data_IF_805988541594
#
_entry.id   IF_805988541594
#
_cell.length_a   1.000
_cell.length_b   1.000
_cell.length_c   1.000
_cell.angle_alpha   90.00
_cell.angle_beta   90.00
_cell.angle_gamma   90.00
#
_symmetry.space_group_name_H-M   'P 1'
#
loop_
_entity.id
_entity.type
_entity.pdbx_description
1 polymer ?
#
# COMPACT_ATOMS: atom_id res chain seq x y z
N UNK A 1 -25.66 -47.61 -57.61
CA UNK A 1 -27.24 -47.52 -57.38
C UNK A 1 -27.82 -46.75 -56.88
N UNK A 2 -29.01 -46.83 -56.23
CA UNK A 2 -29.97 -45.82 -55.53
C UNK A 2 -29.19 -45.27 -54.35
N UNK A 3 -29.22 -44.15 -53.49
CA UNK A 3 -30.67 -43.26 -54.17
C UNK A 3 -29.94 -41.51 -53.61
N UNK A 4 -30.56 -41.02 -54.71
CA UNK A 4 -30.88 -39.35 -54.17
C UNK A 4 -31.54 -39.20 -53.02
N UNK A 5 -31.20 -38.22 -51.90
CA UNK A 5 -32.26 -37.59 -51.11
C UNK A 5 -31.74 -35.79 -51.42
N UNK A 6 -32.65 -35.31 -51.81
CA UNK A 6 -32.82 -33.40 -51.69
C UNK A 6 -33.74 -32.75 -50.39
N UNK A 7 -33.09 -32.12 -49.96
CA UNK A 7 -33.52 -31.20 -49.14
C UNK A 7 -32.97 -29.27 -49.86
N UNK A 8 -34.79 -28.50 -49.75
CA UNK A 8 -34.66 -27.52 -50.28
C UNK A 8 -35.35 -26.33 -48.88
N UNK A 9 -35.01 -25.67 -48.67
CA UNK A 9 -36.03 -24.48 -47.76
C UNK A 9 -35.53 -23.15 -48.10
N UNK A 10 -36.46 -22.27 -48.59
CA UNK A 10 -36.01 -20.78 -49.07
C UNK A 10 -36.01 -19.89 -47.81
N UNK A 11 -35.43 -18.82 -47.87
CA UNK A 11 -35.14 -17.50 -47.24
C UNK A 11 -36.41 -16.64 -46.75
N UNK A 12 -36.20 -16.32 -45.98
CA UNK A 12 -36.60 -14.62 -45.44
C UNK A 12 -36.32 -14.12 -44.63
N UNK A 13 -35.23 -12.98 -44.43
CA UNK A 13 -36.16 -11.40 -44.22
C UNK A 13 -35.77 -10.72 -43.07
N UNK A 14 -35.43 -9.98 -42.75
CA UNK A 14 -35.62 -8.62 -41.59
C UNK A 14 -34.35 -9.12 -40.54
N UNK A 15 -33.77 -8.17 -39.88
CA UNK A 15 -34.36 -6.73 -39.60
C UNK A 15 -32.74 -6.45 -40.23
N UNK A 16 -33.12 -4.61 -40.79
CA UNK A 16 -32.11 -3.89 -40.86
C UNK A 16 -32.46 -2.75 -39.44
N UNK A 17 -31.28 -2.30 -38.75
CA UNK A 17 -31.46 -1.31 -37.67
C UNK A 17 -29.67 -0.89 -37.98
N UNK A 18 -30.02 0.89 -37.49
CA UNK A 18 -29.43 1.99 -38.10
C UNK A 18 -27.64 2.04 -37.55
N UNK A 19 -27.17 2.38 -37.39
CA UNK A 19 -25.45 2.86 -37.64
C UNK A 19 -25.87 4.03 -36.97
N UNK A 20 -26.07 3.94 -35.47
CA UNK A 20 -25.98 5.31 -34.79
C UNK A 20 -24.73 5.75 -34.59
N UNK A 21 -23.95 6.57 -35.36
CA UNK A 21 -23.05 7.04 -35.02
C UNK A 21 -22.53 8.18 -33.92
N UNK A 22 -22.48 7.65 -32.93
CA UNK A 22 -22.02 8.01 -31.46
C UNK A 22 -20.61 8.96 -31.97
N UNK A 23 -20.64 9.99 -31.91
CA UNK A 23 -19.62 10.58 -32.01
C UNK A 23 -18.89 10.78 -30.85
N UNK A 24 -17.82 9.65 -29.99
CA UNK A 24 -17.37 9.13 -29.12
C UNK A 24 -15.76 10.38 -29.00
N UNK A 25 -16.36 11.66 -28.40
CA UNK A 25 -15.18 12.60 -28.25
C UNK A 25 -14.50 12.03 -27.19
N UNK A 26 -13.68 11.42 -28.06
CA UNK A 26 -12.35 10.60 -26.82
C UNK A 26 -11.58 12.03 -26.86
N UNK A 27 -11.98 12.39 -25.53
CA UNK A 27 -10.77 13.11 -24.73
C UNK A 27 -9.44 12.63 -24.37
N UNK A 28 -8.70 12.56 -25.62
CA UNK A 28 -7.01 11.97 -25.48
C UNK A 28 -6.61 12.55 -24.20
N UNK A 29 -6.13 11.77 -23.21
CA UNK A 29 -5.37 12.02 -22.16
C UNK A 29 -4.29 12.24 -22.67
N UNK A 30 -3.63 13.69 -22.50
CA UNK A 30 -2.11 13.97 -22.65
C UNK A 30 -1.16 12.91 -22.27
N UNK A 31 -0.47 12.65 -22.61
CA UNK A 31 0.79 11.07 -22.73
C UNK A 31 1.31 11.32 -21.19
N UNK A 32 1.48 10.13 -20.23
CA UNK A 32 1.73 10.50 -19.19
C UNK A 32 3.43 11.10 -19.13
N UNK A 33 4.23 10.63 -20.36
CA UNK A 33 5.54 11.11 -20.21
C UNK A 33 5.21 13.03 -20.33
N UNK A 34 4.41 13.08 -21.45
CA UNK A 34 4.53 14.64 -21.43
C UNK A 34 4.03 15.21 -19.49
N UNK A 35 3.12 14.98 -18.57
CA UNK A 35 3.27 15.47 -17.82
C UNK A 35 4.21 15.10 -16.66
N UNK A 36 5.36 13.73 -16.82
CA UNK A 36 6.49 13.81 -16.36
C UNK A 36 7.54 14.76 -16.83
N UNK A 37 7.28 15.23 -17.85
CA UNK A 37 8.25 16.40 -18.82
C UNK A 37 7.85 17.70 -18.15
N UNK A 38 7.15 17.92 -18.23
CA UNK A 38 6.48 19.66 -17.81
C UNK A 38 6.91 19.48 -16.32
N UNK A 39 6.74 18.62 -15.48
CA UNK A 39 7.08 18.85 -13.86
C UNK A 39 8.51 18.91 -14.12
N UNK A 40 9.11 18.47 -14.50
CA UNK A 40 10.88 18.26 -14.93
C UNK A 40 11.28 19.94 -15.31
N UNK A 41 10.89 20.04 -15.56
CA UNK A 41 11.09 22.04 -16.51
C UNK A 41 10.47 22.55 -16.00
N UNK A 42 9.85 22.44 -14.94
CA UNK A 42 9.36 23.78 -14.28
C UNK A 42 10.27 23.56 -12.89
N UNK A 43 10.75 22.28 -12.59
CA UNK A 43 11.68 22.17 -11.30
C UNK A 43 13.36 22.83 -11.48
N UNK A 44 13.60 22.77 -13.41
CA UNK A 44 14.93 23.13 -13.83
C UNK A 44 14.69 24.84 -13.72
N UNK A 45 14.07 25.31 -14.17
CA UNK A 45 13.59 26.92 -14.25
C UNK A 45 14.21 27.78 -13.15
N UNK A 46 13.11 26.72 -11.74
CA UNK A 46 13.41 27.22 -10.50
C UNK A 46 15.06 26.84 -9.88
N UNK A 47 15.98 26.47 -10.57
CA UNK A 47 17.45 26.08 -9.63
C UNK A 47 18.32 27.08 -10.65
N UNK A 48 17.87 28.38 -11.47
CA UNK A 48 18.70 29.01 -12.13
C UNK A 48 19.38 30.22 -11.56
N UNK A 49 18.89 30.66 -10.00
CA UNK A 49 19.75 31.70 -9.17
C UNK A 49 20.09 31.00 -8.06
N UNK A 50 21.90 31.04 -8.69
CA UNK A 50 23.18 30.97 -8.01
C UNK A 50 23.37 31.73 -6.29
N UNK A 51 22.95 31.35 -5.34
CA UNK A 51 23.58 32.44 -3.87
C UNK A 51 25.41 32.05 -3.55
N UNK A 52 26.12 32.84 -3.92
CA UNK A 52 27.62 32.94 -3.69
C UNK A 52 27.02 32.97 -1.97
N UNK A 53 27.71 32.44 -1.43
CA UNK A 53 27.92 33.26 0.57
C UNK A 53 29.15 32.21 0.91
N UNK A 54 30.50 32.54 1.44
CA UNK A 54 31.47 31.96 1.66
C UNK A 54 31.10 31.39 3.08
N UNK A 55 32.10 30.47 3.58
CA UNK A 55 32.17 29.57 4.50
C UNK A 55 32.76 30.68 5.82
N UNK A 56 31.73 30.58 6.87
CA UNK A 56 32.09 31.36 8.11
C UNK A 56 31.95 29.82 9.44
N UNK A 57 33.12 29.78 9.75
CA UNK A 57 32.60 28.91 11.22
C UNK A 57 31.56 29.41 12.04
N UNK A 58 30.73 28.31 12.31
CA UNK A 58 29.62 28.87 13.20
C UNK A 58 29.98 28.30 14.83
N UNK A 59 29.99 29.18 15.42
CA UNK A 59 30.15 28.93 17.09
C UNK A 59 28.90 27.67 17.39
N UNK A 60 29.57 26.93 18.65
CA UNK A 60 28.43 25.68 18.82
C UNK A 60 27.23 26.42 19.82
N UNK A 61 26.40 27.15 18.91
CA UNK A 61 25.03 27.01 19.56
C UNK A 61 24.33 25.52 19.90
N UNK A 62 23.92 25.81 21.80
CA UNK A 62 22.83 24.90 21.96
C UNK A 62 21.52 25.10 21.68
N UNK A 63 21.33 24.30 20.89
CA UNK A 63 20.10 24.12 20.28
C UNK A 63 19.09 23.44 21.52
N UNK A 64 18.06 24.55 21.64
CA UNK A 64 16.88 24.35 22.72
C UNK A 64 16.11 23.53 21.87
N UNK A 65 15.47 22.31 22.04
CA UNK A 65 14.76 21.42 21.51
C UNK A 65 13.28 22.23 21.40
N UNK A 66 13.51 22.95 20.61
CA UNK A 66 11.84 24.02 20.63
C UNK A 66 10.71 22.42 19.74
N UNK A 67 9.61 22.32 20.95
CA UNK A 67 8.90 21.70 20.49
C UNK A 67 8.31 21.79 19.06
N UNK A 68 8.30 20.90 18.22
CA UNK A 68 7.67 21.22 16.89
C UNK A 68 6.37 20.62 17.19
N UNK A 69 5.19 22.04 17.91
CA UNK A 69 3.96 21.38 17.87
C UNK A 69 3.15 20.50 16.53
N UNK A 70 2.56 19.36 17.11
CA UNK A 70 1.65 18.42 16.58
C UNK A 70 0.47 19.30 15.47
N UNK A 71 0.97 18.96 14.11
CA UNK A 71 0.46 19.76 12.76
C UNK A 71 -0.70 19.00 13.03
N UNK A 72 -1.51 20.03 12.62
CA UNK A 72 -3.16 19.85 12.20
C UNK A 72 -3.62 19.95 10.88
N UNK A 73 -3.70 18.16 10.29
CA UNK A 73 -4.34 18.20 9.07
C UNK A 73 -5.58 18.28 8.68
N UNK A 74 -5.99 19.30 7.92
CA UNK A 74 -7.05 18.69 7.37
C UNK A 74 -7.35 17.90 6.01
N UNK A 75 -8.59 17.46 5.89
CA UNK A 75 -8.71 16.09 5.00
C UNK A 75 -9.70 16.67 3.87
N UNK A 76 -9.27 16.53 2.47
CA UNK A 76 -10.58 16.24 1.08
C UNK A 76 -10.00 15.04 0.88
N UNK A 77 -11.75 14.62 0.56
CA UNK A 77 -12.18 13.39 0.66
C UNK A 77 -11.76 13.06 -1.20
N UNK A 78 -10.89 12.09 -1.63
CA UNK A 78 -10.40 12.05 -3.14
C UNK A 78 -11.11 11.01 -3.70
N UNK A 79 -11.62 10.15 -2.72
CA UNK A 79 -12.63 9.06 -3.21
C UNK A 79 -14.04 8.94 -2.28
N UNK A 80 -14.88 9.40 -2.94
CA UNK A 80 -16.59 9.78 -2.00
C UNK A 80 -17.14 8.48 -2.18
N UNK A 81 -17.24 7.28 -3.22
CA UNK A 81 -18.45 6.62 -2.97
C UNK A 81 -17.81 4.94 -2.64
N UNK A 82 -18.42 4.47 -2.93
CA UNK A 82 -18.24 2.62 -2.88
C UNK A 82 -17.87 2.30 -1.28
N UNK A 83 -16.55 1.25 -1.38
CA UNK A 83 -16.87 0.71 0.43
C UNK A 83 -14.90 0.66 1.18
N UNK A 84 -14.34 1.40 -0.21
CA UNK A 84 -13.26 2.18 -0.40
C UNK A 84 -13.34 3.50 -0.24
N UNK A 85 -13.07 4.26 0.91
CA UNK A 85 -12.43 5.96 0.81
C UNK A 85 -11.49 6.66 1.26
N UNK A 86 -11.03 7.38 0.41
CA UNK A 86 -9.65 7.84 0.73
C UNK A 86 -9.68 9.55 0.78
N UNK A 87 -9.14 9.66 1.46
CA UNK A 87 -8.70 11.12 1.86
C UNK A 87 -7.54 11.31 2.15
N UNK A 88 -7.27 12.80 1.33
CA UNK A 88 -5.68 13.16 1.42
C UNK A 88 -5.59 14.43 1.98
N UNK A 89 -4.65 14.62 3.46
CA UNK A 89 -4.59 15.90 3.96
C UNK A 89 -4.19 16.85 3.17
N UNK A 90 -4.44 18.23 2.89
CA UNK A 90 -4.77 19.56 2.27
C UNK A 90 -2.86 20.31 2.46
N UNK A 91 -2.41 19.75 3.81
CA UNK A 91 -1.06 20.86 4.44
C UNK A 91 0.12 19.74 4.03
N UNK A 92 -0.19 18.55 3.43
CA UNK A 92 1.06 17.44 3.54
C UNK A 92 0.67 16.25 2.16
N UNK A 93 1.31 15.21 1.94
CA UNK A 93 1.43 14.30 0.87
C UNK A 93 1.15 13.12 2.26
N UNK A 94 -0.16 13.38 2.91
CA UNK A 94 -0.97 12.02 3.73
C UNK A 94 -1.85 11.73 3.73
N UNK A 95 -2.01 10.14 3.21
CA UNK A 95 -3.33 9.86 2.91
C UNK A 95 -4.31 9.00 4.39
N UNK A 96 -5.20 8.85 4.21
CA UNK A 96 -5.71 7.88 4.81
C UNK A 96 -6.68 6.95 3.89
N UNK A 97 -7.16 5.76 4.18
CA UNK A 97 -8.25 4.85 3.43
C UNK A 97 -8.96 4.58 4.79
N UNK A 98 -10.23 4.23 4.23
CA UNK A 98 -11.00 3.32 5.34
C UNK A 98 -11.81 2.54 3.95
N UNK A 99 -11.47 1.17 4.77
CA UNK A 99 -11.72 -0.01 3.41
C UNK A 99 -12.84 -0.89 4.24
N UNK A 100 -14.08 -0.67 4.18
CA UNK A 100 -15.03 -1.71 4.79
C UNK A 100 -15.00 -3.41 3.87
N UNK A 101 -14.54 -4.19 4.52
CA UNK A 101 -14.85 -5.42 4.06
C UNK A 101 -16.05 -6.15 4.22
N UNK A 102 -16.60 -5.54 3.05
CA UNK A 102 -18.38 -6.10 2.82
C UNK A 102 -18.68 -6.12 1.11
N UNK A 103 -19.53 -7.15 1.02
CA UNK A 103 -19.99 -7.51 -0.71
C UNK A 103 -18.50 -7.76 -1.13
N UNK A 104 -18.10 -7.23 -2.38
CA UNK A 104 -16.92 -7.79 -2.99
C UNK A 104 -15.39 -7.21 -2.80
N UNK A 105 -15.78 -6.63 -1.56
CA UNK A 105 -14.31 -5.55 -1.22
C UNK A 105 -13.79 -6.61 -0.54
N UNK A 106 -12.28 -6.67 -0.61
CA UNK A 106 -11.21 -7.34 -0.46
C UNK A 106 -9.70 -6.58 -0.24
N UNK A 107 -8.78 -7.58 -0.30
CA UNK A 107 -7.40 -7.31 -0.06
C UNK A 107 -6.84 -8.64 -0.87
N UNK A 108 -5.77 -8.06 -1.41
CA UNK A 108 -4.67 -9.36 -1.87
C UNK A 108 -3.44 -8.70 -1.36
N UNK A 109 -2.69 -9.52 -1.63
CA UNK A 109 -1.22 -9.62 -0.87
C UNK A 109 -0.68 -9.69 -2.74
N UNK A 110 0.16 -8.60 -3.18
CA UNK A 110 0.91 -8.50 -4.33
C UNK A 110 2.20 -8.88 -4.06
N UNK A 111 2.47 -10.28 -4.21
CA UNK A 111 3.76 -10.51 -3.81
C UNK A 111 4.26 -11.39 -4.82
N UNK A 112 5.83 -11.63 -5.60
CA UNK A 112 5.65 -12.21 -6.62
C UNK A 112 5.95 -14.35 -5.97
N UNK A 113 6.15 -14.73 -7.12
CA UNK A 113 6.67 -16.11 -7.17
C UNK A 113 7.67 -16.45 -6.37
N UNK A 114 7.65 -16.90 -5.04
CA UNK A 114 8.71 -17.03 -4.81
C UNK A 114 10.13 -17.60 -5.50
N UNK A 115 11.48 -17.17 -5.87
CA UNK A 115 12.49 -17.76 -6.62
C UNK A 115 13.18 -19.20 -6.15
N UNK A 116 13.19 -19.02 -4.68
CA UNK A 116 13.64 -20.33 -4.14
C UNK A 116 12.37 -20.95 -3.51
N UNK A 117 11.98 -21.88 -3.04
CA UNK A 117 11.05 -22.62 -2.55
C UNK A 117 12.10 -24.02 -1.53
N UNK A 118 13.04 -23.53 -0.85
CA UNK A 118 13.08 -24.78 0.48
C UNK A 118 11.87 -24.88 0.85
N UNK A 119 11.89 -26.80 0.68
CA UNK A 119 10.89 -27.41 0.04
C UNK A 119 10.04 -27.64 2.09
N UNK A 120 11.05 -27.82 2.77
CA UNK A 120 10.43 -28.25 4.22
C UNK A 120 10.71 -26.28 5.03
N UNK A 121 9.72 -26.18 5.83
CA UNK A 121 9.75 -24.91 6.80
C UNK A 121 11.42 -24.51 7.58
N UNK A 122 11.99 -25.77 7.69
CA UNK A 122 12.73 -25.78 8.31
C UNK A 122 14.79 -25.54 7.92
N UNK A 123 14.01 -25.49 6.30
CA UNK A 123 15.28 -25.06 5.49
C UNK A 123 16.04 -23.59 5.15
N UNK A 124 14.63 -23.08 5.14
CA UNK A 124 15.41 -21.31 5.01
C UNK A 124 13.67 -21.12 4.76
N UNK A 125 13.86 -19.05 4.51
CA UNK A 125 12.90 -18.12 3.74
C UNK A 125 12.59 -18.37 2.82
N UNK A 126 12.04 -18.30 2.31
CA UNK A 126 11.82 -18.11 0.62
C UNK A 126 11.97 -16.69 0.29
N UNK A 127 12.66 -16.62 -1.06
CA UNK A 127 13.19 -14.74 -1.54
C UNK A 127 12.56 -14.77 -2.36
N UNK A 128 12.25 -12.92 -2.43
CA UNK A 128 11.58 -12.49 -3.56
C UNK A 128 11.77 -12.14 -4.62
N UNK A 129 11.46 -11.65 -5.97
CA UNK A 129 12.19 -10.83 -6.60
C UNK A 129 11.35 -9.25 -5.87
N UNK A 130 12.11 -8.31 -5.80
CA UNK A 130 11.57 -6.91 -5.51
C UNK A 130 11.34 -5.93 -7.34
N UNK A 131 10.10 -5.73 -7.19
CA UNK A 131 9.64 -4.83 -8.21
C UNK A 131 9.76 -3.45 -8.00
N UNK A 132 9.71 -1.99 -8.97
CA UNK A 132 9.02 -0.99 -8.38
C UNK A 132 7.43 -0.86 -9.07
N UNK A 133 6.66 -0.14 -8.54
CA UNK A 133 5.32 0.46 -8.67
C UNK A 133 4.80 -0.08 -9.98
N UNK A 134 5.78 0.29 -11.18
CA UNK A 134 4.92 0.11 -12.70
C UNK A 134 4.99 -1.73 -12.81
N UNK A 135 5.12 -2.48 -11.90
CA UNK A 135 5.80 -3.97 -11.70
C UNK A 135 5.31 -4.43 -10.92
N UNK A 136 4.04 -4.07 -9.73
CA UNK A 136 3.45 -3.82 -8.99
C UNK A 136 2.11 -3.81 -9.52
N UNK A 137 1.65 -3.22 -10.88
CA UNK A 137 0.39 -2.67 -11.20
C UNK A 137 0.41 -3.46 -12.19
N UNK A 138 1.49 -4.12 -12.97
CA UNK A 138 1.70 -5.69 -13.68
C UNK A 138 0.76 -6.95 -12.87
N UNK A 139 1.15 -6.55 -11.36
CA UNK A 139 1.46 -7.87 -10.87
C UNK A 139 -0.64 -7.65 -10.74
N UNK A 140 -1.01 -6.55 -10.50
CA UNK A 140 -2.35 -6.08 -9.65
C UNK A 140 -3.06 -6.45 -10.66
N UNK A 141 -3.57 -8.02 -11.12
CA UNK A 141 -4.87 -8.22 -11.72
C UNK A 141 -5.71 -8.03 -11.08
N UNK A 142 -6.83 -7.28 -11.83
CA UNK A 142 -7.93 -6.99 -11.27
C UNK A 142 -8.07 -5.40 -11.31
N UNK A 143 -7.56 -4.66 -11.64
CA UNK A 143 -7.24 -3.14 -11.01
C UNK A 143 -8.13 -2.89 -10.15
N UNK A 144 -6.89 -2.87 -8.92
CA UNK A 144 -6.72 -2.32 -7.67
C UNK A 144 -7.86 -0.91 -7.33
N UNK A 145 -8.41 -0.67 -6.27
CA UNK A 145 -8.96 1.07 -6.32
C UNK A 145 -7.37 1.55 -5.76
N UNK A 146 -7.04 0.58 -5.13
CA UNK A 146 -5.60 1.44 -4.24
C UNK A 146 -4.16 0.33 -3.51
N UNK A 147 -3.33 0.58 -3.76
CA UNK A 147 -1.78 0.13 -3.54
C UNK A 147 -0.91 0.27 -2.42
N UNK A 148 -0.49 -0.10 -1.03
CA UNK A 148 0.25 0.59 -0.34
C UNK A 148 1.61 -0.87 -0.81
N UNK A 149 2.56 -0.05 0.16
CA UNK A 149 3.82 -1.39 0.35
C UNK A 149 3.47 -2.28 1.65
N UNK A 150 3.61 -3.04 1.60
CA UNK A 150 3.58 -4.57 2.67
C UNK A 150 4.52 -4.39 3.75
N UNK A 151 5.05 -5.86 3.59
CA UNK A 151 6.44 -6.25 4.17
C UNK A 151 7.61 -5.99 4.74
N UNK A 152 8.37 -5.89 5.76
CA UNK A 152 9.50 -5.21 5.76
C UNK A 152 10.62 -6.19 5.10
N UNK A 153 11.88 -6.01 4.93
CA UNK A 153 12.80 -6.73 4.20
C UNK A 153 14.39 -6.72 3.90
N UNK A 154 15.22 -7.21 3.98
CA UNK A 154 16.12 -7.47 3.57
C UNK A 154 17.04 -5.62 2.68
N UNK A 155 16.90 -4.66 2.38
CA UNK A 155 16.98 -3.83 1.39
C UNK A 155 18.85 -4.10 0.49
N UNK A 156 19.29 -4.96 1.23
CA UNK A 156 20.86 -5.29 0.45
C UNK A 156 20.73 -6.22 -0.83
N UNK A 157 20.06 -7.08 -0.70
CA UNK A 157 19.72 -7.93 -1.98
C UNK A 157 18.59 -7.73 -2.56
N UNK A 158 19.04 -8.85 -4.12
CA UNK A 158 17.78 -9.27 -5.03
C UNK A 158 18.05 -10.16 -5.24
N UNK A 159 17.31 -11.57 -4.88
CA UNK A 159 15.83 -11.38 -4.80
C UNK A 159 16.35 -11.40 -3.10
N UNK A 160 15.03 -11.03 -1.98
CA UNK A 160 15.18 -10.97 -0.56
C UNK A 160 13.72 -11.75 -0.41
N UNK A 161 14.62 -12.17 1.21
CA UNK A 161 13.52 -12.69 2.36
C UNK A 161 12.26 -11.67 2.73
N UNK A 162 11.51 -12.14 2.90
CA UNK A 162 11.01 -11.15 4.11
C UNK A 162 10.91 -10.98 5.57
N UNK A 163 10.90 -9.74 6.33
CA UNK A 163 11.73 -9.79 7.39
C UNK A 163 10.62 -10.17 8.28
N UNK A 164 9.16 -10.32 8.24
CA UNK A 164 8.25 -10.51 8.94
C UNK A 164 7.26 -11.31 8.15
N UNK A 165 6.24 -12.35 9.44
CA UNK A 165 5.21 -13.62 8.35
C UNK A 165 4.34 -13.04 7.66
N UNK A 166 3.63 -13.48 6.48
CA UNK A 166 2.80 -13.14 5.16
C UNK A 166 2.29 -14.50 5.59
N UNK A 167 0.75 -14.56 5.39
CA UNK A 167 -0.24 -15.10 4.83
C UNK A 167 -0.88 -14.83 4.05
N UNK A 168 -1.69 -15.30 2.62
CA UNK A 168 -2.33 -14.81 1.90
C UNK A 168 -2.83 -15.94 1.03
N UNK A 169 -4.31 -15.88 0.74
CA UNK A 169 -5.18 -16.34 0.38
C UNK A 169 -5.00 -18.03 0.75
N UNK A 170 -4.87 -18.14 2.40
CA UNK A 170 -4.87 -19.19 3.11
C UNK A 170 -3.63 -19.94 3.47
N UNK A 171 -2.76 -19.51 2.34
CA UNK A 171 -1.52 -19.93 2.66
C UNK A 171 -0.04 -19.06 3.22
N UNK A 172 0.41 -19.79 4.32
CA UNK A 172 2.09 -19.50 4.14
C UNK A 172 2.66 -18.60 3.65
N UNK A 173 3.12 -17.21 3.09
CA UNK A 173 4.30 -17.38 2.04
C UNK A 173 6.03 -17.32 2.62
N UNK A 174 5.63 -16.61 3.53
CA UNK A 174 7.21 -16.48 4.21
C UNK A 174 6.22 -16.33 6.18
N UNK A 175 7.67 -17.21 6.67
CA UNK A 175 7.52 -17.30 8.31
C UNK A 175 8.26 -16.04 8.75
N UNK A 176 8.94 -15.45 8.12
CA UNK A 176 9.76 -14.04 9.13
C UNK A 176 11.28 -13.95 9.21
N UNK A 177 11.87 -13.75 8.71
CA UNK A 177 14.03 -13.73 8.77
C UNK A 177 14.09 -13.30 10.32
N UNK A 178 13.24 -12.13 10.25
CA UNK A 178 13.61 -11.24 11.69
C UNK A 178 12.79 -11.48 12.25
N UNK A 179 12.04 -12.40 12.85
CA UNK A 179 10.55 -12.80 13.71
C UNK A 179 11.11 -12.74 15.07
N UNK A 180 12.37 -12.64 15.44
CA UNK A 180 13.32 -12.57 16.87
C UNK A 180 12.99 -11.22 17.24
N UNK A 181 13.91 -10.69 18.57
CA UNK A 181 13.93 -9.68 19.37
C UNK A 181 13.14 -8.82 19.38
N UNK A 182 12.07 -8.34 18.83
CA UNK A 182 11.13 -7.12 18.86
C UNK A 182 9.79 -7.60 19.04
N UNK A 183 8.96 -6.76 19.94
CA UNK A 183 7.43 -6.52 20.15
C UNK A 183 7.09 -6.54 18.52
N UNK A 184 6.06 -7.42 17.79
CA UNK A 184 5.28 -7.65 16.91
C UNK A 184 3.79 -8.11 16.64
N UNK A 185 2.98 -7.34 15.95
CA UNK A 185 1.55 -7.81 15.98
C UNK A 185 1.25 -8.26 14.48
N UNK A 186 0.00 -9.25 14.92
CA UNK A 186 -0.37 -9.42 13.33
C UNK A 186 -1.81 -9.20 13.22
N UNK A 187 -1.71 -8.25 11.71
CA UNK A 187 -3.02 -8.39 11.36
C UNK A 187 -3.79 -9.12 10.86
N UNK A 188 -4.73 -9.48 11.22
CA UNK A 188 -5.44 -10.86 10.84
C UNK A 188 -6.75 -10.52 10.27
N UNK A 189 -7.01 -11.01 8.84
CA UNK A 189 -8.65 -11.17 8.44
C UNK A 189 -9.44 -12.29 8.32
N UNK A 190 -10.22 -12.49 8.77
CA UNK A 190 -11.18 -13.96 8.84
C UNK A 190 -12.62 -13.71 8.44
N UNK A 191 -13.30 -14.39 7.75
CA UNK A 191 -14.48 -13.90 7.63
C UNK A 191 -14.75 -12.50 7.16
N UNK A 192 -14.07 -11.93 6.62
CA UNK A 192 -14.38 -10.22 6.87
C UNK A 192 -14.19 -9.42 8.22
N UNK A 193 -13.81 -10.34 8.77
CA UNK A 193 -13.56 -9.46 10.37
C UNK A 193 -11.82 -9.21 10.42
N UNK A 194 -11.54 -8.31 10.34
CA UNK A 194 -9.74 -7.71 11.02
C UNK A 194 -10.22 -7.95 12.38
N UNK A 195 -8.90 -8.63 12.91
CA UNK A 195 -8.21 -8.20 14.42
C UNK A 195 -6.66 -8.14 14.13
N UNK A 196 -6.58 -7.27 15.41
CA UNK A 196 -5.02 -7.72 15.82
C UNK A 196 -4.86 -8.56 16.94
N UNK A 197 -3.70 -9.15 16.93
CA UNK A 197 -3.14 -9.97 17.87
C UNK A 197 -1.68 -10.17 17.97
N UNK A 198 -0.78 -10.23 18.90
CA UNK A 198 0.56 -10.52 19.54
C UNK A 198 1.03 -11.46 18.61
N UNK A 199 2.25 -10.90 18.13
CA UNK A 199 2.66 -12.04 17.25
C UNK A 199 3.36 -13.75 17.93
N UNK A 200 2.77 -14.65 17.75
CA UNK A 200 3.05 -15.73 18.04
C UNK A 200 3.17 -16.91 17.36
N UNK A 201 3.81 -17.65 16.78
CA UNK A 201 4.02 -18.97 15.78
C UNK A 201 2.49 -19.70 15.93
N UNK A 202 2.12 -19.78 17.00
CA UNK A 202 0.59 -20.79 17.25
C UNK A 202 -0.47 -19.87 16.76
N UNK A 203 -0.38 -17.81 17.09
CA UNK A 203 -1.38 -16.99 16.56
C UNK A 203 -1.43 -17.25 15.08
N UNK A 204 -0.16 -16.83 14.32
CA UNK A 204 0.14 -16.71 12.72
C UNK A 204 -0.32 -17.90 12.16
N UNK A 205 -0.09 -19.22 12.65
CA UNK A 205 -0.48 -20.48 12.23
C UNK A 205 -1.33 -20.95 11.91
N UNK A 206 -1.84 -21.31 12.90
CA UNK A 206 -3.21 -21.99 13.35
C UNK A 206 -4.28 -21.66 13.04
N UNK A 207 -4.20 -19.90 13.73
CA UNK A 207 -5.50 -19.36 13.86
C UNK A 207 -5.78 -17.79 12.86
N UNK A 208 -5.20 -17.74 12.17
CA UNK A 208 -5.30 -16.97 10.48
C UNK A 208 -6.32 -17.06 9.54
N UNK A 209 -6.75 -16.40 9.06
CA UNK A 209 -8.19 -16.57 7.93
C UNK A 209 -7.43 -16.26 6.45
N UNK A 210 -7.86 -16.23 5.71
CA UNK A 210 -7.51 -15.99 4.67
C UNK A 210 -5.81 -14.76 4.11
N UNK A 211 -6.32 -13.73 5.33
CA UNK A 211 -5.11 -12.84 5.23
C UNK A 211 -4.45 -12.67 6.51
N UNK A 212 -2.57 -12.57 6.79
CA UNK A 212 -2.56 -12.42 7.94
C UNK A 212 -0.84 -11.54 7.56
N UNK A 213 -0.50 -10.26 7.96
CA UNK A 213 0.50 -9.58 7.92
C UNK A 213 1.04 -9.28 9.60
N UNK A 214 2.21 -9.77 9.72
CA UNK A 214 3.19 -9.08 11.02
C UNK A 214 3.97 -8.17 10.46
N UNK A 215 3.65 -6.92 11.69
CA UNK A 215 4.58 -5.68 11.51
C UNK A 215 4.91 -5.46 12.87
N UNK A 216 5.66 -4.35 13.04
CA UNK A 216 6.20 -4.50 14.63
C UNK A 216 4.89 -3.24 14.91
N UNK A 217 4.96 -3.56 16.36
CA UNK A 217 3.86 -3.24 17.55
C UNK A 217 4.50 -1.57 17.45
N UNK A 218 3.36 -0.73 17.62
CA UNK A 218 3.28 0.51 17.71
C UNK A 218 3.93 1.65 19.10
N UNK A 219 3.96 0.74 19.94
CA UNK A 219 4.64 0.92 21.12
C UNK A 219 6.17 0.66 20.75
N UNK A 220 6.69 0.04 19.58
CA UNK A 220 8.63 -0.09 19.61
C UNK A 220 8.81 1.14 18.60
N UNK A 221 9.96 2.01 19.36
CA UNK A 221 10.81 2.95 18.91
C UNK A 221 11.07 2.60 17.63
N UNK A 222 10.84 3.32 16.72
CA UNK A 222 11.44 2.91 15.25
C UNK A 222 11.27 4.00 14.70
N UNK A 223 13.15 5.12 14.69
CA UNK A 223 12.75 6.31 14.29
C UNK A 223 11.79 7.42 14.67
N UNK A 224 11.27 7.38 16.29
CA UNK A 224 10.23 7.80 16.18
C UNK A 224 9.53 9.17 16.26
N UNK A 225 10.49 10.11 16.83
CA UNK A 225 10.88 11.31 16.42
C UNK A 225 11.07 11.94 15.29
N UNK A 226 11.60 11.20 14.04
CA UNK A 226 12.26 11.25 12.78
C UNK A 226 10.66 11.48 11.98
N UNK A 227 10.49 12.70 11.05
CA UNK A 227 10.06 13.16 9.96
C UNK A 227 10.59 11.98 8.76
N UNK A 228 9.33 10.97 8.34
CA UNK A 228 9.91 10.20 7.32
C UNK A 228 8.56 9.84 6.87
N UNK A 229 8.99 8.61 5.53
CA UNK A 229 7.85 7.73 5.16
C UNK A 229 7.27 6.49 6.39
N UNK A 230 5.97 7.09 6.57
CA UNK A 230 5.41 6.11 6.96
C UNK A 230 4.19 5.25 6.79
N UNK A 231 3.71 4.11 7.15
CA UNK A 231 2.82 3.06 6.98
C UNK A 231 2.02 2.72 8.05
N UNK A 232 1.00 2.19 7.86
CA UNK A 232 0.12 1.51 9.06
C UNK A 232 -1.02 1.23 8.71
N UNK A 233 -1.51 0.25 9.64
CA UNK A 233 -2.38 -0.35 9.62
C UNK A 233 -3.34 -1.04 11.00
N UNK A 234 -4.81 -0.64 10.85
CA UNK A 234 -5.72 -1.10 12.05
C UNK A 234 -6.97 -0.89 11.66
N UNK A 235 -7.62 -1.82 12.67
CA UNK A 235 -9.03 -2.18 12.35
C UNK A 235 -9.67 -0.65 13.08
N UNK A 236 -10.81 -0.27 12.82
CA UNK A 236 -11.80 1.16 13.16
C UNK A 236 -13.12 0.72 14.08
N UNK A 237 -13.05 1.83 15.19
CA UNK A 237 -13.71 0.82 16.24
C UNK A 237 -14.41 -0.62 16.37
N UNK A 238 -13.21 -1.26 16.85
CA UNK A 238 -13.07 -2.47 17.45
C UNK A 238 -14.34 -2.79 18.21
N UNK A 239 -15.16 -3.25 17.76
CA UNK A 239 -16.39 -4.08 19.36
C UNK A 239 -15.23 -5.02 20.51
N UNK A 240 -16.65 -5.12 20.82
CA UNK A 240 -16.16 -6.06 22.50
C UNK A 240 -15.45 -7.37 22.67
N UNK A 241 -14.97 -7.86 21.22
CA UNK A 241 -14.35 -9.23 20.51
C UNK A 241 -13.24 -8.54 20.45
N UNK A 242 -12.67 -7.62 19.97
CA UNK A 242 -11.76 -6.74 19.42
C UNK A 242 -11.32 -7.06 17.64
N UNK A 243 -12.76 -7.12 17.15
CA UNK A 243 -12.89 -7.41 15.60
C UNK A 243 -14.03 -5.87 15.15
N UNK A 244 -13.46 -6.05 13.85
CA UNK A 244 -13.83 -4.40 12.58
C UNK A 244 -14.32 -5.43 11.68
N UNK A 245 -15.17 -4.43 10.90
CA UNK A 245 -15.68 -4.85 9.76
C UNK A 245 -14.79 -3.93 8.67
N UNK A 246 -14.26 -2.32 9.18
CA UNK A 246 -12.99 -1.07 8.77
C UNK A 246 -11.97 -1.69 9.03
N UNK A 247 -10.99 -1.71 8.19
CA UNK A 247 -9.33 -1.68 8.08
C UNK A 247 -9.26 0.05 7.68
N UNK A 248 -8.69 0.65 8.18
CA UNK A 248 -7.94 2.06 8.15
C UNK A 248 -6.40 1.54 7.78
N UNK A 249 -6.67 1.98 6.64
CA UNK A 249 -5.16 2.21 6.13
C UNK A 249 -4.25 3.95 6.41
N UNK A 250 -3.34 4.22 6.84
CA UNK A 250 -2.51 5.79 6.41
C UNK A 250 -1.26 5.30 6.24
N UNK A 251 -0.98 6.31 5.06
CA UNK A 251 0.33 6.35 4.89
C UNK A 251 0.77 8.02 4.70
N UNK A 252 2.11 8.46 5.06
CA UNK A 252 2.70 9.39 5.02
C UNK A 252 3.89 9.80 4.13
N UNK A 253 3.88 10.54 3.15
CA UNK A 253 5.40 10.79 3.20
C UNK A 253 6.32 10.91 3.89
N UNK A 254 6.10 12.14 4.33
CA UNK A 254 7.01 12.40 5.63
C UNK A 254 6.20 12.63 6.95
N UNK A 255 6.05 11.76 8.09
CA UNK A 255 5.44 11.94 9.00
C UNK A 255 6.06 11.63 10.72
N UNK A 256 6.01 11.58 11.87
CA UNK A 256 6.38 11.07 13.01
C UNK A 256 5.97 10.09 13.49
N UNK A 257 5.76 9.05 14.11
CA UNK A 257 5.21 8.10 15.15
C UNK A 257 3.61 8.89 15.37
N UNK A 258 4.17 9.97 16.39
CA UNK A 258 2.81 10.81 16.98
C UNK A 258 1.79 11.51 16.10
N UNK A 259 2.37 12.10 15.56
CA UNK A 259 1.37 12.74 14.20
C UNK A 259 0.44 11.81 13.60
N UNK A 260 1.12 10.36 13.27
CA UNK A 260 0.34 8.77 12.77
C UNK A 260 -0.43 8.34 13.63
N UNK A 261 -0.61 8.47 15.34
CA UNK A 261 -0.92 7.96 15.98
C UNK A 261 -2.18 9.09 16.39
N UNK A 262 -2.16 10.30 16.21
CA UNK A 262 -3.03 11.49 16.27
C UNK A 262 -4.12 11.30 14.97
N UNK A 263 -3.59 11.27 13.88
CA UNK A 263 -4.40 10.74 12.73
C UNK A 263 -5.04 9.73 13.03
N UNK A 264 -4.44 9.09 13.15
CA UNK A 264 -5.41 7.30 12.91
C UNK A 264 -6.78 7.08 14.68
N UNK A 265 -6.02 7.56 15.42
CA UNK A 265 -7.34 8.32 16.47
C UNK A 265 -8.64 9.21 15.78
N UNK A 266 -8.30 9.99 15.25
CA UNK A 266 -9.36 10.51 14.72
C UNK A 266 -10.25 9.58 13.90
N UNK A 267 -9.98 8.80 12.80
CA UNK A 267 -10.38 7.67 12.46
C UNK A 267 -10.48 6.73 13.00
N UNK A 268 -10.31 6.45 14.44
CA UNK A 268 -11.12 5.93 15.40
C UNK A 268 -10.49 4.42 15.55
N UNK A 269 -9.49 4.57 15.61
CA UNK A 269 -8.42 3.51 16.06
C UNK A 269 -7.51 3.78 17.25
N UNK A 270 -7.21 2.60 17.98
CA UNK A 270 -6.72 2.46 19.30
C UNK A 270 -5.25 2.24 18.89
N UNK A 271 -4.02 2.45 19.67
CA UNK A 271 -2.93 2.90 20.15
C UNK A 271 -2.55 1.00 19.98
N UNK A 272 -3.14 -0.01 20.93
CA UNK A 272 -2.96 -1.21 20.83
C UNK A 272 -3.12 -2.24 19.66
N UNK A 273 -3.82 -1.28 18.76
CA UNK A 273 -4.66 -2.58 17.47
C UNK A 273 -3.74 -1.43 16.42
N UNK A 274 -2.99 -0.66 16.62
CA UNK A 274 -2.04 -0.38 15.14
C UNK A 274 -1.03 -0.91 15.05
N UNK A 275 -0.36 -1.53 13.94
CA UNK A 275 0.36 -2.31 13.66
C UNK A 275 1.45 -1.07 12.12
N UNK A 276 2.80 -1.05 12.53
CA UNK A 276 3.52 -0.53 11.54
C UNK A 276 4.36 -1.41 10.77
N UNK A 277 4.14 -0.70 9.39
CA UNK A 277 4.52 -1.28 8.22
C UNK A 277 6.16 -1.16 7.33
N UNK A 278 6.36 -1.18 6.63
CA UNK A 278 7.91 -0.92 6.01
C UNK A 278 7.81 0.57 5.34
N UNK A 279 8.55 1.39 6.28
CA UNK A 279 8.73 2.88 6.65
C UNK A 279 9.67 3.61 5.93
N UNK A 280 10.34 4.91 5.62
CA UNK A 280 10.95 5.76 5.03
C UNK A 280 11.27 5.57 3.87
N UNK A 281 11.60 5.07 3.08
CA UNK A 281 12.16 5.05 1.26
C UNK A 281 10.96 3.50 1.07
N UNK A 282 10.79 3.00 1.48
CA UNK A 282 9.69 1.90 1.51
C UNK A 282 7.96 1.91 1.13
N UNK A 283 7.79 2.89 2.07
CA UNK A 283 6.33 3.64 2.52
C UNK A 283 6.11 4.63 1.24
N UNK A 284 4.96 3.70 0.71
CA UNK A 284 4.51 4.01 -0.34
C UNK A 284 2.96 3.73 -0.46
N UNK A 285 2.33 4.62 -1.51
CA UNK A 285 1.16 4.65 -1.70
C UNK A 285 0.68 4.86 -2.95
N UNK A 286 -0.32 4.44 -3.80
CA UNK A 286 -0.83 4.65 -5.70
C UNK A 286 -2.69 4.27 -4.94
N UNK A 287 -3.14 5.82 -6.39
CA UNK A 287 -4.32 5.44 -6.36
C UNK A 287 -4.50 6.28 -7.68
N UNK A 288 -5.43 5.57 -8.99
CA UNK A 288 -5.18 5.64 -10.24
C UNK A 288 -4.25 6.29 -10.75
N UNK A 289 -4.11 7.25 -11.12
CA UNK A 289 -2.67 8.16 -11.46
C UNK A 289 -1.64 8.89 -10.55
N UNK A 290 -2.16 9.01 -9.26
CA UNK A 290 -0.89 9.38 -7.86
C UNK A 290 -0.13 8.06 -8.06
N UNK A 291 0.89 8.54 -7.37
CA UNK A 291 1.57 7.16 -6.69
C UNK A 291 2.61 7.89 -6.25
N UNK A 292 2.89 7.67 -5.07
CA UNK A 292 3.37 8.27 -3.97
C UNK A 292 4.95 7.30 -3.29
N UNK A 293 5.98 7.94 -2.82
CA UNK A 293 7.47 7.08 -2.53
C UNK A 293 7.85 8.25 -1.43
N UNK A 294 7.90 7.13 0.34
CA UNK A 294 8.05 8.25 1.26
C UNK A 294 9.91 8.26 1.30
N UNK A 295 10.29 8.83 2.18
CA UNK A 295 11.56 9.67 2.14
C UNK A 295 12.47 8.83 2.91
N UNK A 296 13.69 8.43 2.29
CA UNK A 296 14.83 7.71 2.73
C UNK A 296 15.86 8.64 3.79
N UNK A 297 16.18 9.65 2.49
CA UNK A 297 16.86 11.21 2.82
C UNK A 297 15.87 12.24 2.50
N UNK A 298 16.37 13.65 2.37
CA UNK A 298 16.08 14.10 1.82
C UNK A 298 15.01 14.34 0.01
N UNK A 299 15.09 13.18 -0.34
CA UNK A 299 13.77 12.72 -1.83
C UNK A 299 13.56 11.50 -1.75
N UNK A 300 12.38 11.97 -2.21
CA UNK A 300 11.58 10.02 -2.64
C UNK A 300 12.24 8.79 -3.09
N UNK A 301 11.67 8.02 -2.26
CA UNK A 301 12.87 6.72 -2.75
C UNK A 301 11.88 5.66 -3.66
N UNK A 302 12.85 5.32 -4.52
CA UNK A 302 12.05 4.45 -5.98
C UNK A 302 12.60 3.43 -5.69
N UNK A 303 13.39 3.11 -4.99
CA UNK A 303 13.88 1.36 -4.46
C UNK A 303 12.78 0.39 -5.22
N UNK A 304 13.62 -0.75 -5.42
CA UNK A 304 12.72 -1.79 -5.30
C UNK A 304 12.33 -2.41 -4.17
N UNK A 305 11.34 -2.98 -4.29
CA UNK A 305 10.60 -4.03 -2.98
C UNK A 305 9.77 -5.17 -3.33
N UNK A 306 9.37 -6.13 -2.32
CA UNK A 306 9.10 -7.62 -2.61
C UNK A 306 7.30 -7.55 -2.35
N UNK A 307 7.15 -6.88 -1.76
CA UNK A 307 5.51 -7.27 -1.37
C UNK A 307 4.59 -5.74 -1.45
N UNK A 308 3.64 -5.42 -1.80
CA UNK A 308 3.07 -4.62 -1.73
C UNK A 308 1.36 -5.03 -1.12
N UNK A 309 0.62 -4.56 -0.69
CA UNK A 309 -1.02 -4.65 -0.49
C UNK A 309 -2.00 -3.99 -1.43
N UNK A 310 -2.75 -5.00 -2.31
CA UNK A 310 -4.09 -3.86 -3.15
C UNK A 310 -4.69 -4.24 -2.47
N UNK A 311 -5.68 -3.06 -2.42
CA UNK A 311 -7.23 -3.14 -2.05
C UNK A 311 -8.50 -2.78 -3.13
N UNK A 312 -9.43 -3.80 -3.16
CA UNK A 312 -10.49 -3.91 -4.38
C UNK A 312 -11.89 -4.03 -3.75
N UNK A 313 -12.20 -3.42 -5.11
CA UNK A 313 -14.11 -2.66 -4.85
C UNK A 313 -14.95 -4.28 -5.26
N UNK A 314 -14.18 -4.95 -6.52
CA UNK A 314 -14.79 -5.75 -7.80
C UNK A 314 -14.44 -6.96 -7.64
#
# INVERSE_FOLDING_TARGET
>A
MKKLIKYTALASIFCASGFYASSAIALEMPPLERVMQENIIKQKQAKQQPSQIPKIEKPKIEKEEQEDLPRIFSYTKIKKDGNIKIYKAREAEIFIQEIKLIGKTHIKSLLTKPISWNKDINEGEPEFERKNMKGFLKLAQGNPTSIINGQFFNGNTNPTTLSFGLKSDGEIKSVGADNRGRQKKILTIINRHIKTLPYSWENFSKKTGAFALVGFDFNIPNRSKSRVGRNYLCPKNVNARNTSHTLVSLFGQEMTDEEGLQELKKYGCKKENIIKLDGGGSARFWHKNTALFGFSKDKPDYRTIPHMIGFYEK
#
